data_IF_537433926465
#
_entry.id   IF_537433926465
#
_cell.length_a   1.000
_cell.length_b   1.000
_cell.length_c   1.000
_cell.angle_alpha   90.00
_cell.angle_beta   90.00
_cell.angle_gamma   90.00
#
_symmetry.space_group_name_H-M   'P 1'
#
loop_
_entity.id
_entity.type
_entity.pdbx_description
1 polymer ?
#
# COMPACT_ATOMS: atom_id res chain seq x y z
N UNK A 1 -12.06 -3.20 -17.68
CA UNK A 1 -12.06 -2.76 -17.10
C UNK A 1 -10.69 -2.74 -15.68
N UNK A 2 -10.57 -1.77 -15.76
CA UNK A 2 -9.26 -1.29 -14.66
C UNK A 2 -9.95 -0.97 -13.22
N UNK A 3 -10.19 -1.94 -12.20
CA UNK A 3 -11.03 -1.80 -11.47
C UNK A 3 -9.96 -1.31 -10.02
N UNK A 4 -8.45 -1.46 -10.04
CA UNK A 4 -7.95 -1.47 -8.89
C UNK A 4 -6.35 -1.36 -9.11
N UNK A 5 -5.48 -0.40 -8.35
CA UNK A 5 -4.28 -0.39 -8.56
C UNK A 5 -3.61 -1.54 -8.26
N UNK A 6 -2.48 -1.80 -8.27
CA UNK A 6 -1.26 -2.59 -7.83
C UNK A 6 -0.23 -1.50 -7.38
N UNK A 7 0.84 -1.53 -6.58
CA UNK A 7 2.00 -0.84 -6.77
C UNK A 7 3.11 -2.15 -5.84
N UNK A 8 4.25 -2.69 -6.43
CA UNK A 8 4.84 -3.23 -6.05
C UNK A 8 6.33 -2.71 -5.61
N UNK A 9 6.53 -2.17 -4.56
CA UNK A 9 8.37 -1.95 -4.40
C UNK A 9 9.53 -2.84 -4.09
N UNK A 10 10.07 -2.95 -3.95
CA UNK A 10 11.36 -3.47 -3.58
C UNK A 10 12.35 -2.45 -3.39
N UNK A 11 13.46 -2.70 -2.21
CA UNK A 11 14.25 -2.39 -1.72
C UNK A 11 15.37 -3.24 -1.64
N UNK A 12 16.67 -2.88 -2.66
CA UNK A 12 17.07 -3.94 -2.72
C UNK A 12 18.66 -3.25 -2.34
N UNK A 13 19.79 -4.17 -2.43
CA UNK A 13 21.04 -3.78 -2.02
C UNK A 13 21.38 -4.11 -0.31
N UNK A 14 22.66 -3.63 0.04
CA UNK A 14 22.95 -3.98 1.62
C UNK A 14 23.12 -2.75 2.47
N UNK A 15 22.54 -2.34 2.52
CA UNK A 15 21.90 -0.82 3.20
C UNK A 15 21.13 -1.40 4.11
N UNK A 16 21.36 -0.87 5.06
CA UNK A 16 20.73 -1.12 6.64
C UNK A 16 20.07 0.31 7.57
N UNK A 17 18.74 -0.44 8.00
CA UNK A 17 18.59 1.03 8.29
C UNK A 17 16.77 0.76 8.36
N UNK A 18 15.35 2.12 9.00
CA UNK A 18 14.43 1.53 8.85
C UNK A 18 13.75 2.15 7.80
N UNK A 19 12.80 1.53 6.53
CA UNK A 19 12.05 1.58 5.51
C UNK A 19 10.60 1.91 6.04
N UNK A 20 9.92 3.18 5.42
CA UNK A 20 9.23 3.90 5.61
C UNK A 20 8.48 3.88 4.45
N UNK A 21 7.56 2.82 3.88
CA UNK A 21 6.70 3.73 2.69
C UNK A 21 5.41 4.42 2.99
N UNK A 22 5.49 5.41 2.56
CA UNK A 22 4.55 6.62 2.96
C UNK A 22 3.23 6.69 1.92
N UNK A 23 2.22 6.73 2.44
CA UNK A 23 0.80 7.61 1.18
C UNK A 23 0.26 8.37 1.77
N UNK A 24 0.31 9.66 1.23
CA UNK A 24 -0.29 10.65 1.54
C UNK A 24 -1.37 10.99 1.32
N UNK A 25 -2.71 10.82 2.56
CA UNK A 25 -4.07 10.59 1.85
C UNK A 25 -4.32 12.11 1.80
N UNK A 26 -5.91 12.24 1.41
CA UNK A 26 -6.45 13.20 1.51
C UNK A 26 -7.15 13.68 2.69
N UNK A 27 -7.22 15.00 2.63
CA UNK A 27 -8.22 15.33 4.06
C UNK A 27 -9.49 14.73 4.46
N UNK A 28 -9.64 14.03 5.55
CA UNK A 28 -10.46 13.59 6.44
C UNK A 28 -10.44 12.39 7.10
N UNK A 29 -11.19 11.74 7.57
CA UNK A 29 -11.70 10.44 8.25
C UNK A 29 -11.23 9.59 7.99
N UNK A 30 -10.07 8.29 8.25
CA UNK A 30 -9.28 7.14 7.84
C UNK A 30 -9.26 5.87 8.98
N UNK A 31 -10.49 4.95 9.03
CA UNK A 31 -10.11 3.67 9.23
C UNK A 31 -8.91 3.35 8.99
N UNK A 32 -8.20 2.35 10.20
CA UNK A 32 -7.40 0.99 10.08
C UNK A 32 -7.62 -0.25 10.57
N UNK A 33 -7.13 -1.21 10.18
CA UNK A 33 -6.80 -2.41 10.43
C UNK A 33 -4.85 -2.63 10.82
N UNK A 34 -4.72 -3.29 11.79
CA UNK A 34 -3.51 -3.05 12.25
C UNK A 34 -3.34 -4.52 11.97
N UNK A 35 -4.10 -5.52 11.66
CA UNK A 35 -4.32 -6.92 11.92
C UNK A 35 -4.02 -7.38 9.70
N UNK A 36 -4.84 -6.39 9.42
CA UNK A 36 -4.58 -6.51 7.65
C UNK A 36 -4.05 -5.51 7.10
N UNK A 37 -3.04 -4.49 7.72
CA UNK A 37 -2.25 -3.87 7.05
C UNK A 37 -3.28 -2.73 6.11
N UNK A 38 -4.30 -2.50 6.24
CA UNK A 38 -5.34 -1.90 5.71
C UNK A 38 -5.58 -0.09 6.28
N UNK A 39 -6.11 0.38 5.48
CA UNK A 39 -6.37 2.01 5.75
C UNK A 39 -7.48 2.16 5.03
N UNK A 40 -8.78 2.78 5.02
CA UNK A 40 -10.02 2.65 4.59
C UNK A 40 -10.41 4.10 5.04
N UNK A 41 -10.94 4.80 3.44
CA UNK A 41 -10.88 6.43 3.82
C UNK A 41 -12.38 6.63 4.05
N UNK A 42 -13.16 7.29 4.39
CA UNK A 42 -14.23 7.26 5.33
C UNK A 42 -15.19 8.82 4.90
N UNK A 43 -14.90 8.99 3.28
CA UNK A 43 -15.13 10.46 2.96
C UNK A 43 -16.84 10.43 2.53
N UNK A 44 -17.57 11.73 3.50
CA UNK A 44 -18.97 11.92 2.76
C UNK A 44 -19.53 11.79 1.57
N UNK A 45 -18.93 12.20 0.32
CA UNK A 45 -19.03 12.37 -0.64
C UNK A 45 -19.06 10.71 -1.56
N UNK A 46 -18.33 9.73 -0.86
CA UNK A 46 -18.58 8.33 -1.16
C UNK A 46 -17.05 8.26 -2.44
N UNK A 47 -16.07 9.34 -2.04
CA UNK A 47 -15.17 8.94 -3.30
C UNK A 47 -13.89 8.37 -2.11
N UNK A 48 -14.25 7.43 -1.77
CA UNK A 48 -13.40 6.53 -0.97
C UNK A 48 -12.62 5.06 -1.39
N UNK A 49 -11.74 5.15 -0.80
CA UNK A 49 -10.37 3.38 -1.05
C UNK A 49 -10.45 2.89 0.02
N UNK A 50 -9.87 1.68 -0.15
CA UNK A 50 -9.02 0.84 0.73
C UNK A 50 -7.53 0.78 -0.02
N UNK A 51 -6.69 0.84 0.91
CA UNK A 51 -5.26 0.42 0.73
C UNK A 51 -4.82 -0.61 1.88
N UNK A 52 -4.55 -1.45 1.63
CA UNK A 52 -3.85 -2.88 1.72
C UNK A 52 -2.26 -2.77 1.66
N UNK A 53 -1.84 -3.11 2.06
CA UNK A 53 -0.25 -3.58 2.22
C UNK A 53 0.31 -5.24 2.69
N UNK A 54 1.20 -5.53 1.69
CA UNK A 54 1.36 -7.09 2.17
C UNK A 54 3.08 -6.52 1.54
N UNK A 55 3.61 -7.26 2.98
CA UNK A 55 5.06 -6.90 3.29
C UNK A 55 5.39 -7.79 4.04
N UNK A 56 6.82 -7.84 4.29
CA UNK A 56 7.73 -8.63 4.81
C UNK A 56 7.28 -8.96 6.38
N UNK A 57 7.75 -9.76 7.30
CA UNK A 57 7.10 -10.36 8.45
C UNK A 57 7.47 -9.41 9.45
N UNK A 58 7.03 -8.74 10.74
CA UNK A 58 7.39 -7.24 11.61
C UNK A 58 7.01 -6.40 10.74
N UNK A 59 6.51 -6.14 9.73
CA UNK A 59 5.87 -5.00 8.83
C UNK A 59 4.82 -4.34 10.12
N UNK A 60 5.15 -2.83 10.53
CA UNK A 60 4.16 -2.28 11.30
C UNK A 60 3.72 -1.62 10.72
N UNK A 61 2.34 -0.42 11.27
CA UNK A 61 1.85 0.85 10.07
C UNK A 61 1.66 1.90 11.03
N UNK A 62 1.64 2.65 10.67
CA UNK A 62 1.36 3.96 11.38
C UNK A 62 0.28 4.87 10.21
N UNK A 63 -0.67 5.89 11.53
CA UNK A 63 -1.03 6.93 11.02
C UNK A 63 -0.88 8.31 11.96
N UNK A 64 -0.67 8.80 10.89
CA UNK A 64 0.52 10.83 11.66
C UNK A 64 0.32 11.46 10.91
N UNK A 65 -0.22 12.46 11.43
CA UNK A 65 -0.39 13.84 10.85
C UNK A 65 0.67 14.30 10.30
N UNK A 66 0.48 14.96 8.73
CA UNK A 66 1.32 15.48 7.73
C UNK A 66 0.41 16.64 7.93
N UNK A 67 1.15 17.70 6.41
CA UNK A 67 0.46 18.90 6.04
C UNK A 67 0.25 18.78 4.57
N UNK A 68 -0.29 19.09 4.12
CA UNK A 68 -0.75 19.34 2.48
C UNK A 68 -0.96 21.10 2.64
N UNK A 69 -0.43 21.33 0.73
CA UNK A 69 -0.81 22.94 0.37
C UNK A 69 -1.05 22.95 -0.40
N UNK A 70 -2.90 22.97 -1.24
CA UNK A 70 -3.17 23.17 -2.69
C UNK A 70 -2.93 24.42 -3.44
N UNK A 71 -2.62 25.57 -2.47
CA UNK A 71 -2.40 26.85 -2.97
C UNK A 71 -1.38 27.74 -1.90
N UNK A 72 -1.17 29.21 -2.37
CA UNK A 72 0.56 29.84 -2.34
C UNK A 72 -0.67 30.33 -1.31
N UNK A 73 0.39 30.22 -0.09
CA UNK A 73 0.48 30.61 1.20
C UNK A 73 -0.99 29.86 2.29
N UNK A 74 -1.82 28.70 1.88
CA UNK A 74 -2.46 27.89 2.28
C UNK A 74 -2.06 26.70 2.75
N UNK A 75 -2.20 26.39 3.64
CA UNK A 75 -1.88 24.83 4.40
C UNK A 75 -2.68 23.94 5.08
N UNK A 76 -3.10 22.73 5.26
CA UNK A 76 -3.98 22.25 6.23
C UNK A 76 -3.43 20.84 6.41
N UNK A 77 -3.95 20.49 7.43
CA UNK A 77 -3.14 19.18 8.07
C UNK A 77 -4.41 18.03 7.52
N UNK A 78 -3.39 16.69 6.87
CA UNK A 78 -4.19 15.37 6.64
C UNK A 78 -3.39 14.15 6.82
N UNK A 79 -3.44 12.81 7.09
CA UNK A 79 -3.09 11.85 7.16
C UNK A 79 -2.14 11.58 6.36
N UNK A 80 -0.80 11.32 6.77
CA UNK A 80 0.04 10.47 6.23
C UNK A 80 0.02 8.98 6.71
N UNK A 81 -0.25 7.83 6.12
CA UNK A 81 -0.20 6.53 6.40
C UNK A 81 0.76 6.22 6.09
N UNK A 82 1.81 4.95 6.61
CA UNK A 82 2.99 4.10 6.52
C UNK A 82 2.86 2.88 7.20
N UNK A 83 4.09 2.52 5.82
CA UNK A 83 4.22 1.19 6.38
C UNK A 83 5.69 0.74 6.47
N UNK A 84 5.94 0.21 7.72
CA UNK A 84 7.60 0.19 8.31
C UNK A 84 8.03 -1.12 8.43
N UNK A 85 9.11 -1.05 8.12
CA UNK A 85 10.09 -2.09 8.59
C UNK A 85 11.42 -1.90 8.56
N UNK A 86 12.07 -2.98 9.11
CA UNK A 86 13.70 -2.70 9.60
C UNK A 86 14.07 -3.60 8.61
N UNK A 87 15.00 -3.13 7.62
CA UNK A 87 15.94 -4.21 6.57
C UNK A 87 17.73 -3.89 7.83
N UNK A 88 18.03 -4.99 7.75
CA UNK A 88 19.42 -5.49 8.24
C UNK A 88 19.95 -6.49 7.47
N UNK A 89 20.20 -6.55 6.32
CA UNK A 89 20.91 -7.16 5.68
C UNK A 89 20.65 -7.09 4.09
N UNK A 90 20.75 -7.99 3.40
CA UNK A 90 21.17 -7.94 1.74
C UNK A 90 19.60 -8.14 1.30
N UNK A 91 18.66 -9.02 2.11
CA UNK A 91 17.80 -9.79 1.40
C UNK A 91 17.07 -8.14 1.21
N UNK A 92 16.26 -8.41 -0.18
CA UNK A 92 15.54 -7.21 -0.71
C UNK A 92 14.27 -7.01 0.09
N UNK A 93 13.80 -5.72 0.51
CA UNK A 93 12.23 -5.69 1.17
C UNK A 93 11.50 -5.50 0.86
N UNK A 94 10.12 -6.22 0.14
CA UNK A 94 9.63 -5.87 -0.72
C UNK A 94 8.31 -5.73 -0.14
N UNK A 95 7.25 -4.95 -1.10
CA UNK A 95 5.76 -4.82 -0.47
C UNK A 95 4.59 -4.69 -1.73
N UNK A 96 3.67 -5.43 -1.55
CA UNK A 96 2.54 -4.86 -2.51
C UNK A 96 1.55 -4.43 -2.06
N UNK A 97 1.11 -2.98 -2.55
CA UNK A 97 0.13 -2.75 -2.21
C UNK A 97 -1.10 -2.64 -3.43
N UNK A 98 -2.31 -2.56 -2.45
CA UNK A 98 -3.54 -2.77 -3.48
C UNK A 98 -4.41 -1.57 -2.81
N UNK A 99 -4.64 -0.42 -4.01
CA UNK A 99 -5.46 0.41 -3.80
C UNK A 99 -6.55 -0.12 -4.67
N UNK A 100 -7.94 -0.02 -3.88
CA UNK A 100 -9.04 0.09 -4.44
C UNK A 100 -10.32 0.83 -4.36
N UNK A 101 -10.72 1.84 -5.46
CA UNK A 101 -11.61 2.78 -5.32
C UNK A 101 -12.94 2.21 -4.78
N UNK A 102 -13.78 2.50 -3.36
CA UNK A 102 -14.75 2.17 -2.48
C UNK A 102 -16.25 3.12 -2.58
N UNK A 103 -17.07 3.15 -2.80
CA UNK A 103 -17.97 3.82 -2.73
C UNK A 103 -18.66 3.84 -0.92
N UNK A 104 -18.66 2.98 -0.31
CA UNK A 104 -18.87 2.86 0.93
C UNK A 104 -18.09 1.76 1.60
N UNK A 105 -17.35 2.31 2.84
CA UNK A 105 -16.51 1.48 3.30
C UNK A 105 -16.93 0.03 3.48
N UNK A 106 -18.53 -0.42 3.78
CA UNK A 106 -19.22 -1.54 3.96
C UNK A 106 -18.81 -2.58 2.57
N UNK A 107 -18.73 -1.65 1.50
CA UNK A 107 -18.39 -2.98 0.13
C UNK A 107 -17.08 -3.02 -0.13
N UNK A 108 -15.81 -2.52 0.67
CA UNK A 108 -14.35 -2.71 0.50
C UNK A 108 -14.27 -4.52 0.71
N UNK A 109 -13.85 -4.74 -0.43
CA UNK A 109 -13.46 -6.00 -1.10
C UNK A 109 -12.29 -6.75 -0.03
N UNK A 110 -12.07 -8.07 0.20
CA UNK A 110 -10.88 -8.87 0.91
C UNK A 110 -10.02 -8.91 -0.34
N UNK A 111 -8.91 -8.68 0.03
CA UNK A 111 -7.42 -8.42 -0.63
C UNK A 111 -6.74 -9.81 0.08
N UNK A 112 -5.71 -10.50 -0.78
CA UNK A 112 -4.75 -11.16 -0.91
C UNK A 112 -3.86 -10.81 -1.98
N UNK A 113 -2.84 -10.80 -1.44
CA UNK A 113 -1.44 -10.66 -2.66
C UNK A 113 0.33 -11.52 -2.33
N UNK A 114 0.38 -11.98 -3.09
CA UNK A 114 1.73 -12.52 -2.69
C UNK A 114 2.52 -12.26 -3.89
N UNK A 115 4.51 -12.22 -3.70
CA UNK A 115 5.44 -12.56 -4.89
C UNK A 115 5.15 -14.27 -5.50
N UNK A 116 5.99 -14.05 -6.69
CA UNK A 116 5.79 -15.57 -7.11
C UNK A 116 7.10 -15.85 -7.45
N UNK A 117 7.94 -14.98 -7.84
CA UNK A 117 9.14 -15.24 -7.62
C UNK A 117 10.00 -14.81 -6.51
N UNK A 118 11.02 -14.87 -6.46
CA UNK A 118 11.90 -14.70 -5.09
C UNK A 118 12.61 -13.21 -5.67
N UNK A 119 13.06 -12.70 -6.50
CA UNK A 119 13.77 -11.32 -6.58
C UNK A 119 12.94 -11.10 -7.47
N UNK A 120 13.11 -9.51 -8.02
CA UNK A 120 12.87 -8.49 -9.69
C UNK A 120 14.32 -9.29 -9.88
N UNK A 121 14.48 -10.08 -11.23
CA UNK A 121 15.77 -10.27 -12.09
C UNK A 121 15.04 -10.62 -13.52
N UNK A 122 16.11 -10.93 -14.52
CA UNK A 122 16.15 -11.23 -15.69
C UNK A 122 14.88 -11.43 -16.39
N UNK A 123 14.17 -12.59 -15.46
CA UNK A 123 12.38 -12.83 -16.03
C UNK A 123 11.35 -11.73 -15.66
N UNK A 124 11.72 -10.77 -14.71
CA UNK A 124 10.76 -10.15 -14.07
C UNK A 124 9.96 -9.89 -13.09
N UNK A 125 9.31 -9.74 -12.83
CA UNK A 125 8.31 -9.50 -11.92
C UNK A 125 7.04 -10.40 -11.85
N UNK A 126 6.53 -11.49 -11.11
CA UNK A 126 5.20 -12.37 -10.73
C UNK A 126 4.81 -11.96 -10.05
N UNK A 127 3.02 -11.22 -9.84
CA UNK A 127 3.28 -11.25 -8.33
C UNK A 127 1.33 -11.88 -8.88
N UNK A 128 0.76 -12.66 -7.70
CA UNK A 128 -0.59 -13.08 -8.03
C UNK A 128 -1.91 -12.14 -6.52
N UNK A 129 -2.29 -11.39 -6.92
CA UNK A 129 -3.15 -10.80 -6.32
C UNK A 129 -5.15 -11.63 -5.99
N UNK A 130 -5.29 -11.37 -5.08
CA UNK A 130 -6.75 -11.84 -5.43
C UNK A 130 -7.72 -10.77 -4.70
N UNK A 131 -9.06 -10.60 -5.43
CA UNK A 131 -9.99 -9.57 -4.78
C UNK A 131 -11.58 -10.01 -4.80
N UNK A 132 -11.89 -10.34 -3.46
CA UNK A 132 -13.11 -11.60 -3.05
C UNK A 132 -13.07 -12.69 -4.11
N UNK A 133 -11.61 -13.55 -3.92
CA UNK A 133 -11.47 -14.53 -4.11
C UNK A 133 -11.11 -14.80 -5.71
N UNK A 134 -11.68 -13.78 -6.50
CA UNK A 134 -10.83 -13.60 -8.02
C UNK A 134 -9.64 -13.74 -8.50
N UNK A 135 -8.79 -14.26 -8.79
CA UNK A 135 -7.30 -14.34 -8.63
C UNK A 135 -6.82 -13.56 -10.11
N UNK A 136 -6.33 -12.85 -10.07
CA UNK A 136 -5.18 -12.58 -10.98
C UNK A 136 -3.45 -12.35 -11.12
N UNK A 137 -2.74 -12.66 -11.89
CA UNK A 137 -1.54 -13.05 -12.13
C UNK A 137 -1.20 -11.42 -13.15
N UNK A 138 0.07 -10.98 -12.28
CA UNK A 138 0.26 -9.63 -12.77
C UNK A 138 1.86 -10.26 -13.39
N UNK A 139 2.03 -9.74 -14.52
CA UNK A 139 3.70 -9.77 -14.63
C UNK A 139 3.94 -8.90 -15.09
N UNK A 140 5.17 -8.48 -15.33
CA UNK A 140 6.00 -7.37 -15.66
C UNK A 140 7.38 -7.89 -15.95
N UNK A 141 7.72 -7.52 -17.02
CA UNK A 141 9.36 -7.92 -17.55
C UNK A 141 10.08 -6.57 -18.41
N UNK A 142 11.53 -6.48 -18.07
CA UNK A 142 11.96 -5.04 -18.79
C UNK A 142 12.21 -5.40 -20.42
#
# INVERSE_FOLDING_TARGET
>A
DSTYFVIVDEMIGSAKGSINLHYQMPKGEIANSREDMTFLTQFEDGSNMKLQCFGPDGMSMKKELGWCSTAYRKRYKRMNVSFNVKKDGEEAVRYITVIYPVKKSADAPKFAAKFKNKAFDENGLEVEVKVNGKKQSLKYKL
#
